data_IF_444955925375
#
_entry.id   IF_444955925375
#
_cell.length_a   1.000
_cell.length_b   1.000
_cell.length_c   1.000
_cell.angle_alpha   90.00
_cell.angle_beta   90.00
_cell.angle_gamma   90.00
#
_symmetry.space_group_name_H-M   'P 1'
#
loop_
_entity.id
_entity.type
_entity.pdbx_description
1 polymer ?
#
# COMPACT_ATOMS: atom_id res chain seq x y z
N UNK A 1 12.62 -18.53 -0.30
CA UNK A 1 11.57 -17.85 0.82
C UNK A 1 10.73 -17.49 -0.61
N UNK A 2 9.21 -18.17 -0.50
CA UNK A 2 8.07 -17.88 -1.18
C UNK A 2 7.89 -16.57 -1.80
N UNK A 3 7.67 -16.32 -2.74
CA UNK A 3 7.68 -15.09 -3.60
C UNK A 3 6.20 -14.39 -2.81
N UNK A 4 6.08 -13.31 -2.34
CA UNK A 4 4.85 -12.27 -1.87
C UNK A 4 3.83 -12.33 -2.90
N UNK A 5 2.75 -12.35 -3.17
CA UNK A 5 1.68 -12.09 -3.89
C UNK A 5 0.64 -11.14 -3.58
N UNK A 6 0.72 -9.97 -4.37
CA UNK A 6 0.11 -9.04 -3.94
C UNK A 6 -0.99 -8.77 -4.92
N UNK A 7 -2.55 -8.53 -4.24
CA UNK A 7 -3.39 -7.72 -4.87
C UNK A 7 -3.58 -6.51 -5.53
N UNK A 8 -3.43 -6.68 -6.92
CA UNK A 8 -3.89 -4.65 -7.62
C UNK A 8 -5.27 -4.48 -6.89
N UNK A 9 -5.58 -2.85 -6.60
CA UNK A 9 -6.71 -2.35 -6.40
C UNK A 9 -6.91 -1.06 -7.46
N UNK A 10 -8.00 -1.35 -8.04
CA UNK A 10 -8.34 0.35 -8.66
C UNK A 10 -8.55 1.28 -7.64
N UNK A 11 -9.49 0.91 -6.64
CA UNK A 11 -9.75 1.57 -5.68
C UNK A 11 -8.65 2.84 -4.46
N UNK A 12 -8.82 3.55 -4.81
CA UNK A 12 -8.24 4.99 -3.71
C UNK A 12 -8.14 4.11 -2.12
N UNK A 13 -9.07 4.19 -1.66
CA UNK A 13 -9.25 3.66 -0.36
C UNK A 13 -10.02 2.83 -0.47
N UNK A 14 -9.66 1.93 0.69
CA UNK A 14 -10.93 0.47 1.21
C UNK A 14 -11.03 0.64 2.47
N UNK A 15 -12.46 0.40 2.71
CA UNK A 15 -12.18 0.74 4.12
C UNK A 15 -11.65 -0.52 5.41
N UNK A 16 -11.42 -1.50 4.52
CA UNK A 16 -11.01 -2.93 5.70
C UNK A 16 -9.27 -3.07 4.89
N UNK A 17 -8.66 -2.26 4.29
CA UNK A 17 -7.78 -2.28 4.12
C UNK A 17 -6.70 -1.48 3.65
N UNK A 18 -5.22 -1.50 3.62
CA UNK A 18 -4.15 -0.48 3.74
C UNK A 18 -3.92 -0.86 2.18
N UNK A 19 -3.58 0.50 1.67
CA UNK A 19 -3.24 0.55 0.36
C UNK A 19 -1.85 1.17 0.43
N UNK A 20 -0.51 0.06 -0.74
CA UNK A 20 0.27 1.11 -0.98
C UNK A 20 0.04 1.21 -2.34
N UNK A 21 0.33 2.58 -2.29
CA UNK A 21 0.33 3.34 -3.37
C UNK A 21 1.75 3.42 -4.59
N UNK A 22 1.75 3.26 -5.86
CA UNK A 22 2.99 3.18 -6.39
C UNK A 22 3.13 4.08 -7.42
N UNK A 23 3.78 4.81 -7.62
CA UNK A 23 3.92 6.42 -8.66
C UNK A 23 5.01 6.38 -8.88
N UNK A 24 5.77 7.30 -9.99
CA UNK A 24 6.58 7.76 -10.24
C UNK A 24 6.79 9.38 -10.01
N UNK A 25 8.28 9.45 -9.24
CA UNK A 25 8.57 10.92 -8.85
C UNK A 25 10.14 10.96 -9.25
N UNK A 26 9.94 12.18 -10.68
CA UNK A 26 11.12 12.40 -10.55
C UNK A 26 11.84 11.18 -11.94
N UNK A 27 10.83 10.49 -12.04
CA UNK A 27 11.68 9.27 -12.65
C UNK A 27 11.99 8.12 -12.43
N UNK A 28 12.02 8.36 -10.55
CA UNK A 28 12.15 7.36 -9.69
C UNK A 28 10.92 6.22 -9.19
N UNK A 29 10.83 5.09 -9.05
CA UNK A 29 9.72 4.57 -8.77
C UNK A 29 9.46 4.84 -7.34
N UNK A 30 8.71 5.75 -6.76
CA UNK A 30 8.16 5.39 -5.03
C UNK A 30 7.05 4.71 -4.90
N UNK A 31 6.62 4.52 -3.59
CA UNK A 31 5.51 4.07 -2.54
C UNK A 31 5.04 4.90 -1.59
N UNK A 32 3.77 5.24 -1.43
CA UNK A 32 2.93 5.55 -0.21
C UNK A 32 1.84 4.33 0.33
N UNK A 33 1.97 4.19 1.41
CA UNK A 33 0.90 3.84 2.59
C UNK A 33 0.38 4.73 2.89
N UNK A 34 -1.37 4.32 2.39
CA UNK A 34 -2.34 4.84 3.00
C UNK A 34 -3.77 4.36 3.51
N UNK A 35 -4.25 4.57 4.08
CA UNK A 35 -5.02 3.69 5.16
C UNK A 35 -6.55 4.72 5.74
N UNK A 36 -7.60 4.26 6.23
CA UNK A 36 -8.81 4.89 6.25
C UNK A 36 -8.59 5.17 7.48
N UNK A 37 -8.70 6.77 8.07
CA UNK A 37 -8.43 7.39 9.41
C UNK A 37 -9.05 6.12 10.49
N UNK A 38 -8.07 5.91 11.50
CA UNK A 38 -9.18 4.98 12.69
C UNK A 38 -8.65 5.89 13.90
N UNK A 39 -9.90 5.70 14.79
CA UNK A 39 -9.62 6.28 15.85
C UNK A 39 -9.59 5.18 16.90
N UNK A 40 -9.21 5.61 18.05
CA UNK A 40 -9.00 4.93 19.56
C UNK A 40 -10.08 5.56 20.67
N UNK A 41 -10.86 6.75 20.23
CA UNK A 41 -11.48 7.62 21.35
C UNK A 41 -10.69 9.14 21.64
N UNK A 42 -9.64 8.81 21.53
CA UNK A 42 -8.83 9.52 21.88
C UNK A 42 -7.90 10.64 20.82
N UNK A 43 -7.43 9.25 20.11
CA UNK A 43 -6.41 9.77 18.82
C UNK A 43 -6.54 9.13 17.19
N UNK A 44 -6.80 10.20 16.27
CA UNK A 44 -7.15 9.93 14.77
C UNK A 44 -5.73 9.55 14.70
N UNK A 45 -5.46 8.24 14.04
CA UNK A 45 -4.51 8.14 13.19
C UNK A 45 -4.96 7.75 11.58
N UNK A 46 -4.19 8.12 10.86
CA UNK A 46 -4.09 8.41 9.68
C UNK A 46 -2.69 8.04 9.02
N UNK A 47 -2.42 7.93 8.09
CA UNK A 47 -1.62 8.24 6.66
C UNK A 47 -0.83 9.32 7.03
N UNK A 48 0.22 9.73 6.69
CA UNK A 48 0.93 10.91 6.23
C UNK A 48 1.69 10.94 5.09
N UNK A 49 0.02 11.44 4.44
CA UNK A 49 0.37 10.91 2.93
C UNK A 49 1.12 12.66 2.33
N UNK A 50 1.81 12.09 1.20
CA UNK A 50 2.91 13.31 0.39
C UNK A 50 4.47 12.62 0.96
N UNK A 51 4.54 11.06 1.94
CA UNK A 51 5.89 11.13 2.33
C UNK A 51 6.06 9.91 1.32
N UNK A 52 6.12 10.51 0.27
CA UNK A 52 7.04 8.98 -0.71
C UNK A 52 8.37 8.61 0.02
N UNK A 53 8.14 7.20 -0.47
CA UNK A 53 9.11 6.06 0.14
C UNK A 53 9.73 4.93 -0.95
N UNK A 54 10.90 4.19 -0.79
CA UNK A 54 11.19 3.35 -1.83
C UNK A 54 9.88 1.83 -0.83
N UNK A 55 9.68 1.62 -2.05
CA UNK A 55 8.65 0.17 -2.12
C UNK A 55 8.55 -0.52 -0.82
N UNK A 56 9.56 -1.21 -0.51
CA UNK A 56 9.80 -1.69 0.50
C UNK A 56 9.66 -1.09 2.35
N UNK A 57 9.80 -0.25 2.11
CA UNK A 57 9.34 0.59 3.20
C UNK A 57 8.37 1.08 3.70
N UNK A 58 7.52 1.67 2.16
CA UNK A 58 6.40 1.66 2.03
C UNK A 58 5.74 0.39 2.40
N UNK A 59 5.80 -0.18 2.37
CA UNK A 59 5.32 -2.06 2.45
C UNK A 59 5.50 -2.24 4.09
N UNK A 60 6.37 -1.91 4.48
CA UNK A 60 6.75 -2.16 6.08
C UNK A 60 5.99 -1.80 6.67
N UNK A 61 5.62 -0.26 6.53
CA UNK A 61 4.44 1.00 7.21
C UNK A 61 3.15 0.01 6.67
N UNK A 62 2.38 -0.26 5.88
CA UNK A 62 1.62 -0.76 5.95
C UNK A 62 1.02 -2.45 6.35
N UNK A 63 2.52 -2.91 6.52
CA UNK A 63 2.56 -4.53 7.27
C UNK A 63 2.15 -3.79 9.04
N UNK A 64 2.62 -2.83 9.36
CA UNK A 64 2.43 -2.45 10.83
C UNK A 64 1.08 -1.75 10.95
N UNK A 65 0.75 -0.73 9.86
CA UNK A 65 -0.81 -0.31 9.90
C UNK A 65 -1.51 -1.29 9.87
N UNK A 66 -1.82 -2.40 8.98
CA UNK A 66 -2.38 -3.45 9.39
C UNK A 66 -2.80 -4.27 10.74
N UNK A 67 -1.51 -4.79 11.05
CA UNK A 67 -1.24 -5.39 12.38
C UNK A 67 -1.86 -4.52 13.32
N UNK A 68 -1.69 -2.83 13.61
CA UNK A 68 -1.85 -2.56 14.76
C UNK A 68 -3.39 -2.40 14.35
N UNK A 69 -3.60 -1.66 13.24
CA UNK A 69 -5.36 -1.27 13.40
C UNK A 69 -6.21 -2.27 12.83
N UNK A 70 -5.58 -3.99 12.96
CA UNK A 70 -6.84 -4.98 12.48
C UNK A 70 -7.04 -4.64 11.33
N UNK A 71 -6.73 -3.95 10.43
CA UNK A 71 -6.89 -4.18 8.73
C UNK A 71 -6.93 -5.99 7.93
N UNK A 72 -8.01 -6.06 7.41
CA UNK A 72 -7.87 -7.59 6.38
C UNK A 72 -6.73 -7.46 5.52
N UNK A 73 -6.55 -6.66 4.73
CA UNK A 73 -5.48 -7.01 3.96
C UNK A 73 -4.93 -5.62 3.04
N UNK A 74 -4.00 -6.32 2.48
CA UNK A 74 -2.82 -4.95 1.94
C UNK A 74 -3.23 -5.16 0.38
N UNK A 75 -3.61 -3.75 -0.43
CA UNK A 75 -3.40 -3.82 -1.54
C UNK A 75 -2.86 -2.72 -2.29
N UNK A 76 -2.76 -3.08 -3.36
CA UNK A 76 -1.47 -2.19 -4.31
C UNK A 76 -2.03 -1.55 -5.24
N UNK A 77 -2.26 -0.36 -5.05
CA UNK A 77 -2.24 0.67 -5.46
C UNK A 77 -1.50 1.30 -7.07
N UNK A 78 -1.69 1.01 -8.45
CA UNK A 78 -0.29 1.44 -9.39
C UNK A 78 -1.40 1.66 -10.41
N UNK A 79 -1.60 2.75 -11.02
CA UNK A 79 -1.93 3.33 -12.55
C UNK A 79 -1.12 2.42 -13.90
N UNK A 80 0.34 2.53 -13.60
CA UNK A 80 1.14 2.07 -14.49
C UNK A 80 2.05 0.90 -13.80
N UNK A 81 1.29 -0.47 -14.46
CA UNK A 81 2.12 -1.67 -13.94
C UNK A 81 3.59 -1.53 -14.19
N UNK A 82 3.89 -0.87 -15.02
CA UNK A 82 5.25 -1.04 -15.37
C UNK A 82 6.60 -0.65 -14.45
N UNK A 83 5.78 -0.06 -13.91
CA UNK A 83 6.82 0.96 -12.42
C UNK A 83 6.91 -0.14 -10.98
N UNK A 84 5.91 -1.36 -11.64
CA UNK A 84 6.07 -3.30 -10.83
C UNK A 84 7.59 -3.71 -11.00
N UNK A 85 8.15 -3.84 -10.01
CA UNK A 85 9.38 -4.71 -9.86
C UNK A 85 8.84 -6.53 -9.72
N UNK A 86 9.62 -6.97 -10.52
CA UNK A 86 9.52 -8.64 -10.29
C UNK A 86 10.28 -8.48 -8.78
N UNK A 87 10.84 -8.32 -8.04
CA UNK A 87 12.02 -8.63 -7.37
C UNK A 87 11.08 -8.47 -5.82
N UNK A 88 9.64 -7.37 -6.02
CA UNK A 88 9.02 -6.94 -4.94
C UNK A 88 7.96 -8.29 -4.53
N UNK A 89 7.82 -9.44 -5.21
CA UNK A 89 6.82 -10.32 -5.62
C UNK A 89 5.63 -10.42 -6.74
N UNK A 90 4.88 -11.07 -6.98
CA UNK A 90 4.00 -10.98 -8.00
C UNK A 90 2.67 -10.21 -7.66
N UNK A 91 2.37 -9.47 -8.51
CA UNK A 91 0.97 -8.66 -8.88
C UNK A 91 -0.22 -8.99 -9.88
N UNK A 92 -0.97 -9.85 -8.96
CA UNK A 92 -2.20 -9.94 -9.19
C UNK A 92 -3.27 -9.26 -10.05
N UNK A 93 -4.15 -9.05 -11.12
CA UNK A 93 -5.01 -7.93 -11.55
C UNK A 93 -5.86 -8.04 -10.71
N UNK A 94 -6.76 -6.79 -10.49
CA UNK A 94 -7.80 -6.26 -9.92
C UNK A 94 -8.86 -7.20 -10.05
N UNK A 95 -9.30 -7.96 -8.90
CA UNK A 95 -10.63 -8.69 -8.80
C UNK A 95 -11.79 -7.87 -9.72
N UNK A 96 -12.37 -9.27 -10.79
CA UNK A 96 -13.74 -8.18 -11.02
C UNK A 96 -14.91 -8.44 -10.70
#
# INVERSE_FOLDING_TARGET
MSARTFQQTNEEETEDAVTVRIFAVDGETVAEADWPRVSDGETIYGPALGNALPFPVALDVAEDAKRRFHFSKILIHIHDPSLWKEEWGSLTPPSA
#
